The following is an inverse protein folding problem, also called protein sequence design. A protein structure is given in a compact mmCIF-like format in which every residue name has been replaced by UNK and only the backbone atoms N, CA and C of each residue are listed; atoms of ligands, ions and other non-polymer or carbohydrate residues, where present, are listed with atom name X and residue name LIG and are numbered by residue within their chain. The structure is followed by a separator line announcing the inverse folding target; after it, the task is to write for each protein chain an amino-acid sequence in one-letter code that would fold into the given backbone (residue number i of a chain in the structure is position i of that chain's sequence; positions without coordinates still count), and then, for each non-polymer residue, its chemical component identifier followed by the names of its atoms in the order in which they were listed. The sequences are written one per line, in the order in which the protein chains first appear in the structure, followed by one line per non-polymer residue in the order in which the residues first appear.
data_IF_676800590990
#
_entry.id   IF_676800590990
#
_cell.length_a   1.000
_cell.length_b   1.000
_cell.length_c   1.000
_cell.angle_alpha   90.00
_cell.angle_beta   90.00
_cell.angle_gamma   90.00
#
_symmetry.space_group_name_H-M   'P 1'
#
loop_
_entity.id
_entity.type
_entity.pdbx_description
1 polymer ?
#
# COMPACT_ATOMS: atom_id res chain seq x y z
N UNK A 1 15.27 11.83 -15.32
CA UNK A 1 15.14 12.51 -14.59
C UNK A 1 15.78 12.33 -13.01
N UNK A 2 16.21 13.38 -12.29
CA UNK A 2 16.75 13.29 -11.19
C UNK A 2 16.04 13.46 -10.19
N UNK A 3 16.40 11.99 -9.05
CA UNK A 3 14.96 11.61 -8.27
C UNK A 3 16.15 11.94 -6.46
N UNK A 4 14.95 12.69 -5.41
CA UNK A 4 15.39 12.55 -3.75
C UNK A 4 14.65 11.33 -3.62
N UNK A 5 14.86 10.37 -2.72
CA UNK A 5 14.07 10.20 -1.73
C UNK A 5 13.61 10.61 -0.41
N UNK A 6 12.89 10.70 0.44
CA UNK A 6 13.05 11.04 1.16
C UNK A 6 11.88 10.02 2.18
N UNK A 7 12.56 9.44 2.67
CA UNK A 7 12.01 8.14 3.45
C UNK A 7 12.82 6.55 3.03
N UNK A 8 13.36 5.49 4.02
CA UNK A 8 14.19 4.63 3.56
C UNK A 8 13.51 3.43 4.05
N UNK A 9 11.92 3.65 4.08
CA UNK A 9 10.73 2.74 4.36
C UNK A 9 10.81 1.28 3.48
N UNK A 10 9.55 0.39 3.64
CA UNK A 10 9.21 -1.01 3.02
C UNK A 10 9.50 -0.32 1.09
N UNK A 11 8.52 0.54 1.03
CA UNK A 11 8.03 0.93 -0.15
C UNK A 11 9.21 1.71 -1.54
N UNK A 12 10.17 2.97 -0.29
CA UNK A 12 11.44 3.09 -0.97
C UNK A 12 12.61 1.96 -1.61
N UNK A 13 12.52 1.26 -0.76
CA UNK A 13 13.27 -0.05 -1.02
C UNK A 13 13.18 -0.95 -1.78
N UNK A 14 11.74 -0.83 -2.23
CA UNK A 14 11.16 -1.46 -4.25
C UNK A 14 10.99 -0.59 -4.97
N UNK A 15 10.45 1.33 -4.37
CA UNK A 15 10.39 1.69 -5.58
C UNK A 15 11.46 2.41 -6.10
N UNK A 16 12.42 2.75 -5.24
CA UNK A 16 13.69 3.66 -5.64
C UNK A 16 14.28 2.37 -6.84
N UNK A 17 14.82 1.31 -6.74
CA UNK A 17 15.33 0.16 -7.27
C UNK A 17 14.52 0.38 -8.87
N UNK A 18 12.89 0.12 -8.91
CA UNK A 18 12.28 0.28 -9.94
C UNK A 18 11.93 1.68 -10.91
N UNK A 19 12.42 2.45 -9.99
CA UNK A 19 12.44 3.81 -10.67
C UNK A 19 13.66 3.92 -11.37
N UNK A 20 14.84 3.29 -10.82
CA UNK A 20 16.11 3.34 -11.57
C UNK A 20 16.46 2.71 -13.06
N UNK A 21 15.55 1.33 -12.23
CA UNK A 21 15.83 0.66 -13.64
C UNK A 21 14.57 1.18 -14.74
N UNK A 22 13.58 2.06 -14.54
CA UNK A 22 12.85 2.60 -15.75
C UNK A 22 13.96 4.05 -16.28
N UNK A 23 15.25 4.26 -15.55
CA UNK A 23 15.80 5.24 -16.82
C UNK A 23 15.89 6.25 -15.59
N UNK A 24 15.60 6.21 -14.40
CA UNK A 24 15.41 7.80 -13.58
C UNK A 24 16.70 7.69 -12.76
N UNK A 25 17.53 8.63 -12.39
CA UNK A 25 18.45 9.07 -11.50
C UNK A 25 18.76 9.49 -10.24
N UNK A 26 18.25 8.26 -9.45
CA UNK A 26 18.90 8.57 -8.05
C UNK A 26 19.64 9.40 -7.74
N UNK A 27 20.03 11.05 -6.99
CA UNK A 27 20.61 11.44 -6.66
C UNK A 27 20.78 10.88 -5.02
N UNK A 28 19.81 11.25 -4.33
CA UNK A 28 20.28 11.01 -3.18
C UNK A 28 18.93 10.05 -1.92
N UNK A 29 19.02 9.56 -0.87
CA UNK A 29 18.42 9.15 -0.14
C UNK A 29 18.40 9.63 1.69
N UNK A 30 17.63 10.33 1.58
CA UNK A 30 17.24 10.97 3.12
C UNK A 30 17.00 10.02 3.81
N UNK A 31 16.69 9.66 5.54
CA UNK A 31 16.03 9.19 6.08
C UNK A 31 16.75 9.72 7.35
N UNK A 32 15.93 9.60 8.67
CA UNK A 32 15.88 10.41 9.93
C UNK A 32 17.42 9.25 10.39
N UNK A 33 17.07 8.02 10.46
CA UNK A 33 17.81 6.98 10.92
C UNK A 33 19.36 6.83 9.70
N UNK A 34 19.96 7.52 9.71
CA UNK A 34 21.92 7.05 9.00
C UNK A 34 21.74 5.74 8.03
N UNK A 35 21.38 4.69 8.94
CA UNK A 35 22.00 3.50 8.52
C UNK A 35 20.55 3.03 7.64
N UNK A 36 19.47 2.92 8.41
CA UNK A 36 18.83 2.89 6.86
C UNK A 36 18.53 4.05 5.79
N UNK A 37 19.14 5.22 5.52
CA UNK A 37 18.87 5.80 4.26
C UNK A 37 20.43 5.17 3.21
N UNK A 38 21.65 4.76 4.33
CA UNK A 38 22.50 4.11 4.04
C UNK A 38 22.40 2.73 3.07
N UNK A 39 21.70 1.65 3.57
CA UNK A 39 20.88 0.33 3.40
C UNK A 39 20.02 0.54 2.58
N UNK A 40 19.21 1.65 1.58
CA UNK A 40 18.95 1.68 0.86
C UNK A 40 20.03 2.36 -0.34
N UNK A 41 20.99 3.87 0.04
CA UNK A 41 21.35 3.60 -1.09
C UNK A 41 22.54 2.76 -1.72
N UNK A 42 22.67 2.01 -1.03
CA UNK A 42 23.83 0.60 -1.14
C UNK A 42 23.39 0.13 -2.42
N UNK A 43 22.04 0.03 -2.62
CA UNK A 43 21.26 -0.66 -3.72
C UNK A 43 21.10 -0.17 -4.80
N UNK A 44 21.21 1.16 -4.74
CA UNK A 44 21.73 2.08 -5.99
C UNK A 44 22.66 2.56 -6.53
N UNK A 45 22.47 2.93 -7.55
CA UNK A 45 23.61 2.78 -8.74
C UNK A 45 23.73 4.50 -8.37
N UNK A 46 25.35 4.98 -7.88
CA UNK A 46 25.48 6.47 -7.36
C UNK A 46 24.52 6.59 -6.06
N UNK A 47 23.70 6.36 -5.87
CA UNK A 47 23.32 7.64 -4.81
C UNK A 47 23.62 7.93 -3.86
N UNK A 48 23.70 9.17 -2.96
CA UNK A 48 24.02 9.17 -2.11
C UNK A 48 23.10 9.48 -1.07
N UNK A 49 23.71 9.19 0.54
CA UNK A 49 22.44 9.77 1.54
C UNK A 49 23.35 10.41 2.55
N UNK A 50 21.73 10.84 3.35
CA UNK A 50 22.10 11.63 4.51
C UNK A 50 20.92 11.49 5.34
N UNK A 51 21.09 12.08 6.67
CA UNK A 51 20.38 12.03 7.84
C UNK A 51 19.99 13.69 8.20
N UNK A 52 20.65 14.23 7.21
CA UNK A 52 20.77 16.07 7.54
C UNK A 52 20.04 16.75 6.83
N UNK A 53 18.97 17.32 7.07
CA UNK A 53 17.62 18.16 6.22
C UNK A 53 18.80 18.59 5.45
N UNK A 54 19.64 19.86 6.18
CA UNK A 54 20.55 20.71 5.60
C UNK A 54 21.17 20.35 4.20
N UNK A 55 22.10 19.03 4.25
CA UNK A 55 22.53 18.56 3.18
C UNK A 55 21.72 17.65 2.40
N UNK A 56 20.21 17.82 1.89
CA UNK A 56 19.64 17.72 1.16
C UNK A 56 19.78 18.27 -0.31
N UNK A 57 20.12 17.36 -0.97
CA UNK A 57 20.20 17.70 -2.20
C UNK A 57 19.44 18.73 -3.25
N UNK A 58 19.34 20.27 -3.38
CA UNK A 58 18.41 21.10 -3.70
C UNK A 58 17.80 20.89 -5.15
N UNK A 59 18.27 20.40 -6.20
CA UNK A 59 18.86 20.89 -7.30
C UNK A 59 17.83 19.55 -8.35
N UNK A 60 17.30 18.51 -7.63
CA UNK A 60 16.54 17.50 -8.07
C UNK A 60 14.98 17.96 -8.62
N UNK A 61 14.42 16.99 -9.83
CA UNK A 61 13.61 17.30 -10.57
C UNK A 61 12.39 17.05 -9.99
N UNK A 62 12.05 15.74 -9.09
CA UNK A 62 11.20 15.04 -8.32
C UNK A 62 12.01 14.74 -7.11
N UNK A 63 11.20 14.99 -5.86
CA UNK A 63 11.33 14.57 -4.45
C UNK A 63 10.26 13.65 -4.35
N UNK A 64 10.44 12.22 -3.69
CA UNK A 64 9.61 11.48 -3.40
C UNK A 64 9.49 11.07 -2.10
N UNK A 65 8.22 11.58 -1.16
CA UNK A 65 8.29 11.30 -0.02
C UNK A 65 7.27 9.75 0.40
N UNK A 66 8.68 8.85 1.25
CA UNK A 66 8.07 7.71 0.96
C UNK A 66 7.86 7.45 2.51
N UNK A 67 7.98 8.45 3.25
CA UNK A 67 7.46 8.14 5.04
C UNK A 67 6.26 8.01 5.53
N UNK A 68 6.10 7.11 6.24
CA UNK A 68 4.66 7.65 6.87
C UNK A 68 3.83 9.29 6.86
N UNK A 69 2.60 8.87 6.80
CA UNK A 69 1.33 9.62 6.22
C UNK A 69 1.43 10.78 7.28
N UNK A 70 1.61 10.90 8.83
CA UNK A 70 1.92 11.54 9.42
C UNK A 70 2.97 12.30 9.37
N UNK A 71 4.00 12.51 8.96
CA UNK A 71 5.17 12.68 8.42
C UNK A 71 5.38 13.62 7.25
N UNK A 72 4.48 13.02 6.19
CA UNK A 72 4.69 13.90 5.19
C UNK A 72 4.60 15.44 5.30
N UNK A 73 3.56 16.22 5.63
CA UNK A 73 3.05 17.54 5.33
C UNK A 73 4.41 18.10 6.18
N UNK A 74 4.83 17.67 7.64
CA UNK A 74 5.90 18.65 8.87
C UNK A 74 7.20 17.91 7.32
N UNK A 75 7.55 16.96 7.12
CA UNK A 75 9.14 16.92 6.07
C UNK A 75 8.45 17.98 4.72
N UNK A 76 7.15 18.11 4.26
CA UNK A 76 7.15 18.82 3.05
C UNK A 76 7.62 20.42 3.18
N UNK A 77 6.60 21.03 4.78
CA UNK A 77 7.25 22.41 5.03
C UNK A 77 8.85 22.50 5.04
N UNK A 78 9.21 21.35 5.57
CA UNK A 78 10.97 21.64 5.62
C UNK A 78 11.56 21.59 4.27
N UNK A 79 11.32 20.41 3.28
CA UNK A 79 12.00 20.73 1.75
C UNK A 79 11.67 21.84 1.45
N UNK A 80 10.34 22.46 1.65
CA UNK A 80 10.16 23.95 0.92
C UNK A 80 11.10 25.31 1.03
N UNK A 81 12.22 24.97 2.59
CA UNK A 81 12.75 26.16 2.67
C UNK A 81 14.00 25.37 2.02
N UNK A 82 14.41 24.36 1.51
CA UNK A 82 15.82 23.85 0.77
C UNK A 82 15.79 23.64 -0.42
N UNK A 83 14.22 22.65 -1.32
CA UNK A 83 14.78 22.89 -2.17
C UNK A 83 13.93 23.83 -3.34
N UNK A 84 14.03 23.77 -4.85
CA UNK A 84 13.43 24.84 -5.73
C UNK A 84 12.18 24.79 -5.67
N UNK A 85 12.01 25.80 -6.34
CA UNK A 85 9.77 26.00 -5.91
C UNK A 85 9.60 25.19 -7.11
N UNK A 86 10.59 25.20 -8.26
CA UNK A 86 10.02 24.41 -9.52
C UNK A 86 10.15 23.16 -9.38
N UNK A 87 10.66 22.21 -8.14
CA UNK A 87 10.39 20.70 -8.34
C UNK A 87 9.44 20.22 -7.80
N UNK A 88 9.05 19.20 -8.67
CA UNK A 88 7.67 18.14 -8.31
C UNK A 88 7.64 17.34 -6.96
N UNK A 89 7.39 18.04 -5.94
CA UNK A 89 6.88 17.32 -4.51
C UNK A 89 5.59 16.08 -5.20
N UNK A 90 6.06 14.76 -4.56
CA UNK A 90 5.21 13.83 -4.66
C UNK A 90 5.57 13.08 -3.54
N UNK A 91 4.16 12.67 -2.86
CA UNK A 91 3.49 11.79 -1.62
C UNK A 91 3.01 10.30 -2.26
N UNK A 92 3.67 9.24 -1.43
CA UNK A 92 2.59 7.31 -1.75
C UNK A 92 2.09 7.51 -0.98
N UNK A 93 1.52 8.33 -0.05
CA UNK A 93 -0.01 8.11 0.51
C UNK A 93 -1.12 7.34 -0.42
N UNK A 94 -1.64 6.53 0.21
CA UNK A 94 -3.30 6.22 -0.69
C UNK A 94 -4.44 7.12 0.21
N UNK A 95 -4.25 7.96 1.43
CA UNK A 95 -5.27 8.39 1.63
C UNK A 95 -5.29 9.74 1.88
N UNK A 96 -3.97 10.56 1.95
CA UNK A 96 -3.20 11.79 1.82
C UNK A 96 -4.31 12.63 0.89
N UNK A 97 -4.68 13.50 0.73
CA UNK A 97 -4.77 14.46 -0.27
C UNK A 97 -3.65 15.24 -0.63
N UNK A 98 -3.64 16.04 -1.94
CA UNK A 98 -2.64 16.95 -2.28
C UNK A 98 -2.39 18.42 -1.61
N UNK A 99 -2.96 18.60 -0.88
CA UNK A 99 -3.32 19.58 -0.21
C UNK A 99 -2.17 19.60 1.10
N UNK A 100 -2.13 18.74 0.90
CA UNK A 100 -0.66 18.44 2.49
C UNK A 100 0.37 18.57 2.09
N UNK A 101 0.48 18.75 0.99
CA UNK A 101 2.26 19.50 -0.23
C UNK A 101 1.82 20.81 -0.19
N UNK A 102 2.98 21.40 0.50
CA UNK A 102 2.99 23.15 0.22
C UNK A 102 3.77 23.63 -1.18
N UNK A 103 3.41 22.77 -2.25
CA UNK A 103 4.11 23.31 -3.32
C UNK A 103 3.22 23.80 -4.58
N UNK A 104 3.45 24.40 -5.18
CA UNK A 104 3.27 24.56 -6.78
C UNK A 104 3.12 23.22 -7.93
N UNK A 105 3.96 22.43 -8.03
CA UNK A 105 4.02 21.26 -8.49
C UNK A 105 4.09 20.33 -7.54
N UNK A 106 3.16 19.36 -7.31
CA UNK A 106 2.80 18.25 -6.45
C UNK A 106 1.69 17.36 -6.98
N UNK A 107 2.12 15.97 -6.69
CA UNK A 107 1.56 15.17 -6.86
C UNK A 107 1.06 14.09 -6.02
N UNK A 108 0.22 12.88 -5.96
CA UNK A 108 0.16 11.58 -5.38
C UNK A 108 0.86 10.08 -6.10
N UNK A 109 1.49 9.54 -5.82
CA UNK A 109 2.27 8.76 -6.80
C UNK A 109 1.71 7.00 -5.97
N UNK A 110 0.51 6.37 -6.20
CA UNK A 110 0.66 5.77 -5.05
C UNK A 110 0.66 4.21 -5.71
N UNK A 111 1.33 3.13 -5.26
CA UNK A 111 1.35 2.06 -6.08
C UNK A 111 0.21 0.76 -5.08
N UNK A 112 -0.32 0.76 -5.63
CA UNK A 112 -1.48 -0.29 -4.84
C UNK A 112 -1.11 -1.47 -4.44
N UNK A 113 -0.25 -1.64 -3.56
CA UNK A 113 0.29 -2.92 -2.97
C UNK A 113 0.61 -3.10 -1.56
N UNK A 114 0.85 -4.42 -1.13
CA UNK A 114 1.31 -4.58 0.29
C UNK A 114 2.84 -4.45 -0.13
N UNK A 115 3.81 -3.81 0.63
CA UNK A 115 4.91 -3.88 0.47
C UNK A 115 5.25 -4.43 2.09
N UNK A 116 6.61 -5.49 2.00
CA UNK A 116 7.11 -6.34 3.23
C UNK A 116 8.41 -6.56 2.80
N UNK A 117 9.71 -6.67 3.49
CA UNK A 117 10.93 -7.05 3.68
C UNK A 117 11.53 -8.38 3.08
N UNK A 118 10.17 -8.99 3.15
CA UNK A 118 11.10 -10.56 2.73
C UNK A 118 10.35 -10.65 1.25
N UNK A 119 9.99 -10.01 0.64
CA UNK A 119 9.08 -10.31 -0.70
C UNK A 119 9.59 -9.15 -1.68
N UNK A 120 10.52 -9.40 -2.91
CA UNK A 120 10.64 -8.62 -3.68
C UNK A 120 9.30 -8.80 -4.94
N UNK A 121 8.88 -7.39 -4.79
CA UNK A 121 7.32 -7.32 -6.23
C UNK A 121 7.37 -7.29 -7.14
N UNK A 122 7.37 -7.51 -8.14
CA UNK A 122 7.32 -6.94 -9.77
C UNK A 122 6.53 -6.00 -9.87
N UNK A 123 7.01 -4.67 -10.23
CA UNK A 123 6.10 -3.10 -10.56
C UNK A 123 5.62 -3.58 -12.02
N UNK A 124 5.55 -4.45 -12.50
CA UNK A 124 5.14 -4.25 -13.95
C UNK A 124 3.34 -4.50 -14.05
N UNK A 125 2.91 -5.23 -12.86
CA UNK A 125 1.24 -5.74 -13.03
C UNK A 125 0.91 -4.87 -11.29
N UNK A 126 1.61 -4.09 -10.81
CA UNK A 126 0.97 -3.01 -9.63
C UNK A 126 0.43 -1.61 -10.15
N UNK A 127 -1.03 -2.20 -10.10
CA UNK A 127 -1.88 -0.61 -10.27
C UNK A 127 -0.64 0.86 -9.69
N UNK A 128 -0.66 1.86 -10.28
CA UNK A 128 -0.12 2.89 -10.27
C UNK A 128 -0.76 4.06 -10.21
N UNK A 129 -1.44 4.86 -9.05
CA UNK A 129 -2.22 5.55 -8.75
C UNK A 129 -1.72 7.08 -8.95
N UNK A 130 -2.00 7.92 -9.94
CA UNK A 130 -1.33 9.10 -9.90
C UNK A 130 -2.58 10.07 -9.64
N UNK A 131 -2.19 11.04 -8.63
CA UNK A 131 -3.70 11.94 -8.50
C UNK A 131 -2.28 13.59 -8.39
N UNK A 132 -3.94 14.37 -9.50
CA UNK A 132 -2.78 15.85 -9.61
C UNK A 132 -3.68 16.53 -10.65
N UNK A 133 -4.18 17.71 -10.11
CA UNK A 133 -4.57 18.83 -10.81
C UNK A 133 -4.28 19.22 -12.15
N UNK A 134 -2.57 18.58 -12.37
CA UNK A 134 -2.02 19.31 -13.38
C UNK A 134 -1.79 18.56 -14.54
N UNK A 135 -2.03 19.03 -16.08
CA UNK A 135 -2.05 17.67 -17.22
C UNK A 135 -0.77 17.66 -17.41
N UNK A 136 0.24 18.85 -17.06
CA UNK A 136 1.77 18.53 -17.41
C UNK A 136 2.56 17.45 -16.67
N UNK A 137 1.86 17.57 -15.17
CA UNK A 137 3.02 17.02 -14.05
C UNK A 137 1.81 15.53 -14.43
N UNK A 138 0.64 14.93 -14.87
CA UNK A 138 0.23 13.78 -15.19
C UNK A 138 0.76 13.30 -16.32
N UNK A 139 1.26 13.51 -16.99
CA UNK A 139 2.14 13.27 -18.62
C UNK A 139 3.46 12.97 -18.40
N UNK A 140 3.83 13.96 -16.79
CA UNK A 140 5.24 13.54 -16.52
C UNK A 140 5.63 12.15 -15.67
N UNK A 141 4.57 12.28 -14.74
CA UNK A 141 4.40 10.82 -14.19
C UNK A 141 4.18 9.72 -14.76
N UNK A 142 3.04 9.73 -15.90
CA UNK A 142 2.60 8.79 -16.27
C UNK A 142 3.73 8.45 -17.34
N UNK A 143 4.37 8.75 -17.73
CA UNK A 143 5.60 8.47 -18.53
C UNK A 143 6.66 7.59 -17.83
N UNK A 144 7.03 7.63 -16.58
CA UNK A 144 7.91 7.36 -15.42
C UNK A 144 7.07 5.74 -15.03
N UNK A 145 5.78 5.88 -14.89
CA UNK A 145 4.86 5.04 -14.49
C UNK A 145 5.16 4.01 -15.10
N UNK A 146 4.67 4.20 -16.75
CA UNK A 146 4.49 3.56 -17.81
C UNK A 146 5.38 2.70 -18.10
N UNK A 147 6.90 2.90 -17.60
CA UNK A 147 7.44 2.10 -17.79
C UNK A 147 8.07 0.95 -16.41
N UNK A 148 7.27 1.39 -15.21
CA UNK A 148 7.30 0.56 -14.16
C UNK A 148 6.45 -0.31 -14.23
N UNK A 149 5.00 -0.11 -14.91
CA UNK A 149 3.53 -0.77 -14.75
C UNK A 149 2.71 -0.74 -15.77
N UNK A 150 2.31 -1.66 -16.18
CA UNK A 150 1.04 -1.53 -17.66
C UNK A 150 -0.32 -0.93 -17.12
N UNK A 151 -0.21 -0.71 -15.74
CA UNK A 151 -1.39 -0.67 -14.98
C UNK A 151 -1.17 0.84 -14.17
N UNK A 152 -1.62 1.89 -15.02
CA UNK A 152 -1.51 3.53 -14.47
C UNK A 152 -2.73 3.55 -14.70
N UNK A 153 -3.12 4.82 -13.68
CA UNK A 153 -4.54 5.34 -13.74
C UNK A 153 -4.45 6.57 -12.84
N UNK A 154 -5.14 7.81 -14.11
CA UNK A 154 -5.34 8.74 -13.15
C UNK A 154 -6.54 8.98 -12.24
N UNK A 155 -6.64 9.32 -10.76
CA UNK A 155 -7.50 9.50 -9.64
C UNK A 155 -7.52 10.80 -8.78
N UNK A 156 -8.98 11.17 -8.57
CA UNK A 156 -9.09 12.59 -7.92
C UNK A 156 -8.50 11.96 -6.01
N UNK A 157 -8.58 12.31 -5.46
CA UNK A 157 -8.37 12.39 -4.01
C UNK A 157 -9.51 11.88 -3.28
N UNK A 158 -10.36 11.92 -3.55
CA UNK A 158 -11.61 11.31 -3.51
C UNK A 158 -11.67 9.72 -3.82
N UNK A 159 -11.01 9.81 -5.10
CA UNK A 159 -11.04 8.48 -5.90
C UNK A 159 -10.31 7.07 -5.21
N UNK A 160 -8.77 7.92 -5.08
CA UNK A 160 -7.76 7.43 -4.51
C UNK A 160 -8.14 6.78 -2.53
N UNK A 161 -8.71 7.90 -2.19
CA UNK A 161 -9.05 7.32 -1.01
C UNK A 161 -10.28 6.55 -0.82
N UNK A 162 -11.16 6.33 -1.75
CA UNK A 162 -12.02 5.22 -1.42
C UNK A 162 -11.86 4.08 -2.13
N UNK A 163 -10.55 3.93 -3.23
CA UNK A 163 -10.04 2.66 -3.38
C UNK A 163 -9.03 2.15 -2.52
N UNK A 164 -8.47 3.15 -1.40
CA UNK A 164 -7.60 2.67 -0.57
C UNK A 164 -8.79 1.97 0.72
N UNK A 165 -9.62 1.96 1.01
CA UNK A 165 -10.87 1.74 1.79
C UNK A 165 -10.87 0.54 1.25
N UNK A 166 -10.83 0.42 0.23
CA UNK A 166 -11.67 -1.00 -0.81
C UNK A 166 -10.66 -1.94 -0.57
N UNK A 167 -8.81 -1.48 -0.71
CA UNK A 167 -7.61 -2.68 -0.66
C UNK A 167 -7.55 -2.79 0.72
N UNK A 168 -7.99 -1.82 1.82
CA UNK A 168 -7.81 -2.44 3.34
C UNK A 168 -8.49 -3.26 3.52
N UNK A 169 -10.24 -3.72 2.71
CA UNK A 169 -10.80 -5.00 2.94
C UNK A 169 -10.34 -5.90 1.95
N UNK A 170 -9.75 -5.58 1.00
CA UNK A 170 -9.20 -6.78 0.16
C UNK A 170 -8.18 -7.45 0.51
N UNK A 171 -7.44 -6.81 1.18
CA UNK A 171 -5.95 -7.33 1.72
C UNK A 171 -5.93 -7.44 3.32
N UNK A 172 -5.87 -6.95 3.86
CA UNK A 172 -5.36 -6.28 5.44
C UNK A 172 -6.79 -7.00 5.86
N UNK A 173 -8.22 -6.92 6.04
CA UNK A 173 -8.52 -7.73 6.67
C UNK A 173 -8.76 -9.54 6.45
N UNK A 174 -8.84 -9.33 4.72
CA UNK A 174 -8.87 -10.87 4.32
C UNK A 174 -7.42 -11.56 5.50
N UNK A 175 -6.50 -10.85 5.16
CA UNK A 175 -5.18 -11.35 5.50
C UNK A 175 -5.64 -11.67 7.39
N UNK A 176 -6.44 -10.44 8.25
CA UNK A 176 -6.48 -10.81 9.34
C UNK A 176 -7.21 -11.95 9.25
N UNK A 177 -8.28 -12.11 8.67
CA UNK A 177 -9.51 -13.52 8.50
C UNK A 177 -8.53 -14.58 9.18
N UNK A 178 -7.38 -14.40 8.03
CA UNK A 178 -6.73 -15.45 7.80
C UNK A 178 -5.57 -15.94 9.44
N UNK A 179 -5.25 -14.75 9.71
CA UNK A 179 -4.51 -14.66 11.23
C UNK A 179 -5.72 -15.91 12.34
N UNK A 180 -6.81 -15.43 12.44
CA UNK A 180 -7.37 -15.60 13.29
C UNK A 180 -7.90 -17.40 13.13
N UNK A 181 -8.15 -17.62 11.93
CA UNK A 181 -8.63 -19.12 11.45
C UNK A 181 -6.91 -19.68 11.45
N UNK A 182 -5.82 -19.14 11.79
CA UNK A 182 -4.61 -19.88 11.99
C UNK A 182 -4.46 -20.04 13.58
N UNK A 183 -4.83 -19.04 14.41
CA UNK A 183 -5.29 -18.94 15.90
C UNK A 183 -6.17 -20.34 16.41
N UNK A 184 -7.07 -20.48 15.95
CA UNK A 184 -8.51 -21.37 15.65
C UNK A 184 -7.43 -22.81 15.88
N UNK A 185 -6.89 -23.02 14.64
CA UNK A 185 -6.02 -24.31 14.65
C UNK A 185 -5.12 -24.00 15.49
N UNK A 186 -4.11 -23.54 15.75
CA UNK A 186 -3.19 -23.54 17.08
C UNK A 186 -3.58 -24.17 18.10
N UNK A 187 -5.33 -23.66 18.92
CA UNK A 187 -5.76 -23.35 19.78
C UNK A 187 -5.87 -25.30 20.20
N UNK A 188 -6.51 -25.50 18.82
CA UNK A 188 -7.47 -26.88 18.91
C UNK A 188 -6.20 -28.17 18.43
N UNK A 189 -5.00 -27.48 18.22
CA UNK A 189 -3.83 -28.74 17.61
C UNK A 189 -4.04 -29.28 16.16
N UNK A 190 -4.95 -28.43 15.49
CA UNK A 190 -4.95 -28.85 13.82
C UNK A 190 -4.16 -27.83 12.93
N UNK A 191 -3.22 -28.59 11.89
CA UNK A 191 -2.40 -27.66 11.17
C UNK A 191 -2.78 -26.88 10.27
N UNK A 192 -2.89 -26.17 10.21
CA UNK A 192 -3.37 -25.11 9.70
C UNK A 192 -3.39 -25.13 7.87
N UNK A 193 -2.09 -25.89 7.45
CA UNK A 193 -1.99 -26.49 6.32
C UNK A 193 -2.85 -27.16 5.49
N UNK A 194 -3.98 -28.05 6.29
CA UNK A 194 -5.25 -28.19 5.70
C UNK A 194 -6.15 -27.44 5.23
N UNK A 195 -6.33 -25.92 5.78
CA UNK A 195 -6.91 -24.76 5.26
C UNK A 195 -5.81 -24.32 3.76
N UNK A 196 -5.42 -24.25 3.87
CA UNK A 196 -4.46 -24.05 2.39
C UNK A 196 -5.27 -24.14 0.87
N UNK A 197 -5.54 -25.15 0.64
CA UNK A 197 -6.44 -25.62 -0.33
C UNK A 197 -7.77 -24.84 -1.15
N UNK A 198 -8.23 -24.69 0.51
CA UNK A 198 -9.46 -23.97 1.08
C UNK A 198 -9.86 -22.73 0.47
N UNK A 199 -8.53 -22.01 0.45
CA UNK A 199 -7.79 -20.60 0.84
C UNK A 199 -7.36 -19.98 -0.37
N UNK A 200 -6.91 -21.12 -1.51
CA UNK A 200 -6.41 -20.94 -2.95
C UNK A 200 -7.81 -20.81 -3.78
N UNK A 201 -8.78 -21.66 -3.75
CA UNK A 201 -9.44 -21.73 -4.05
C UNK A 201 -10.94 -20.78 -3.84
N UNK A 202 -10.89 -20.67 -2.69
CA UNK A 202 -12.09 -18.66 -2.55
C UNK A 202 -11.26 -17.59 -2.80
N UNK A 203 -9.99 -17.58 -3.07
CA UNK A 203 -9.42 -16.48 -3.42
C UNK A 203 -9.44 -16.23 -5.59
N UNK A 204 -9.48 -17.80 -5.86
CA UNK A 204 -9.41 -18.20 -6.91
C UNK A 204 -10.87 -18.14 -7.53
N UNK A 205 -12.12 -18.17 -6.87
CA UNK A 205 -13.38 -18.19 -7.35
C UNK A 205 -13.63 -17.25 -7.26
N UNK A 206 -13.27 -15.85 -6.28
CA UNK A 206 -13.91 -14.70 -6.22
C UNK A 206 -13.30 -13.71 -6.99
N UNK A 207 -12.60 -14.20 -8.30
CA UNK A 207 -11.33 -12.62 -9.24
C UNK A 207 -11.76 -13.94 -10.15
N UNK A 208 -12.47 -15.24 -10.63
CA UNK A 208 -13.05 -15.35 -11.98
C UNK A 208 -14.36 -15.31 -12.14
N UNK A 209 -15.11 -15.74 -10.77
CA UNK A 209 -16.86 -15.44 -10.61
C UNK A 209 -17.34 -14.57 -10.52
N UNK A 210 -16.63 -13.49 -9.37
CA UNK A 210 -16.96 -12.31 -8.91
C UNK A 210 -17.12 -12.66 -7.28
N UNK A 211 -16.98 -12.11 -6.09
CA UNK A 211 -17.07 -12.39 -4.45
C UNK A 211 -18.56 -12.57 -4.42
N UNK A 212 -19.19 -11.88 -5.21
CA UNK A 212 -21.28 -11.97 -4.78
C UNK A 212 -21.29 -13.50 -5.15
N UNK A 213 -21.20 -13.97 -6.53
CA UNK A 213 -21.56 -14.77 -7.26
C UNK A 213 -21.06 -16.16 -6.26
N UNK A 214 -19.67 -16.13 -5.54
CA UNK A 214 -18.57 -17.51 -4.79
C UNK A 214 -19.07 -17.18 -3.84
N UNK A 215 -20.11 -16.35 -2.96
CA UNK A 215 -20.26 -16.16 -1.53
C UNK A 215 -20.92 -17.53 -1.16
N UNK A 216 -20.72 -18.60 -0.22
CA UNK A 216 -21.14 -19.82 0.19
C UNK A 216 -21.10 -19.68 2.03
N UNK A 217 -21.55 -20.72 2.57
CA UNK A 217 -21.94 -20.93 3.80
C UNK A 217 -23.15 -21.16 4.56
N UNK A 218 -23.05 -21.07 5.69
CA UNK A 218 -24.26 -21.39 6.31
C UNK A 218 -25.37 -19.73 6.60
N UNK A 219 -24.65 -18.60 6.63
CA UNK A 219 -24.83 -16.98 6.74
C UNK A 219 -25.55 -16.89 5.29
N UNK A 220 -25.38 -17.12 4.16
CA UNK A 220 -25.83 -17.16 2.73
C UNK A 220 -27.02 -18.46 2.80
N UNK A 221 -26.85 -19.18 3.36
CA UNK A 221 -28.33 -20.34 3.42
C UNK A 221 -29.20 -20.13 4.88
N UNK A 222 -28.91 -19.12 5.64
CA UNK A 222 -29.74 -19.10 6.70
C UNK A 222 -29.76 -19.93 7.48
N UNK A 223 -28.55 -20.48 7.61
CA UNK A 223 -28.36 -22.27 8.81
C UNK A 223 -28.20 -21.45 9.94
N UNK A 224 -29.40 -21.51 10.83
CA UNK A 224 -28.76 -20.85 12.55
C UNK A 224 -28.59 -21.97 12.88
N UNK A 225 -28.91 -22.86 12.29
CA UNK A 225 -28.81 -24.43 13.47
C UNK A 225 -27.33 -24.55 13.83
N UNK A 226 -26.12 -24.34 12.37
CA UNK A 226 -24.85 -24.30 12.40
C UNK A 226 -24.43 -23.08 12.97
N UNK A 227 -24.62 -21.55 12.72
CA UNK A 227 -24.23 -20.77 13.39
C UNK A 227 -24.10 -20.48 14.61
N UNK A 228 -25.31 -21.43 15.03
CA UNK A 228 -25.16 -21.32 16.90
C UNK A 228 -24.07 -22.00 17.37
N UNK A 229 -23.74 -23.53 16.74
CA UNK A 229 -23.24 -24.48 16.86
C UNK A 229 -21.72 -23.77 16.89
N UNK A 230 -21.40 -23.05 15.96
CA UNK A 230 -20.37 -22.07 16.09
C UNK A 230 -19.46 -21.37 16.66
N UNK A 231 -20.84 -20.46 17.07
CA UNK A 231 -20.50 -19.51 18.04
C UNK A 231 -20.37 -19.92 19.67
N UNK A 232 -21.57 -21.22 20.03
CA UNK A 232 -20.82 -21.77 21.47
C UNK A 232 -19.25 -22.66 21.20
N UNK A 233 -19.17 -23.45 19.73
CA UNK A 233 -17.80 -23.52 19.86
C UNK A 233 -16.74 -22.48 20.01
N UNK A 234 -17.14 -20.55 20.07
CA UNK A 234 -16.09 -19.80 20.40
C UNK A 234 -16.22 -19.16 21.54
N UNK A 235 -17.60 -19.61 22.52
CA UNK A 235 -17.95 -18.85 23.44
C UNK A 235 -16.79 -18.73 24.35
N UNK A 236 -15.57 -19.10 24.43
CA UNK A 236 -14.51 -18.41 25.18
C UNK A 236 -13.47 -17.56 24.79
N UNK A 237 -13.57 -17.04 23.36
CA UNK A 237 -13.22 -16.14 22.28
C UNK A 237 -13.88 -15.18 22.25
N UNK A 238 -14.69 -13.82 23.04
CA UNK A 238 -15.34 -13.15 22.93
C UNK A 238 -15.30 -12.34 21.72
N UNK A 239 -13.87 -11.91 20.93
CA UNK A 239 -13.49 -11.29 20.31
C UNK A 239 -13.59 -12.12 18.86
N UNK A 240 -13.54 -13.50 18.81
CA UNK A 240 -13.59 -14.06 17.57
C UNK A 240 -15.34 -14.42 17.81
N UNK A 241 -15.97 -14.31 18.73
CA UNK A 241 -17.56 -14.18 18.50
C UNK A 241 -18.00 -12.97 17.98
N UNK A 242 -17.80 -11.79 18.25
CA UNK A 242 -18.23 -10.40 18.07
C UNK A 242 -18.00 -10.04 16.05
N UNK A 243 -16.51 -10.86 15.76
CA UNK A 243 -15.96 -10.59 14.19
C UNK A 243 -16.66 -11.99 13.97
N UNK A 244 -16.84 -13.08 14.20
CA UNK A 244 -18.05 -13.85 13.72
C UNK A 244 -19.42 -13.20 13.38
N UNK A 245 -20.10 -13.18 14.35
CA UNK A 245 -21.76 -12.47 14.53
C UNK A 245 -21.56 -10.85 13.20
N UNK A 246 -20.69 -9.96 13.61
CA UNK A 246 -20.79 -8.99 12.30
C UNK A 246 -20.43 -9.04 11.23
N UNK A 247 -19.78 -10.39 10.42
CA UNK A 247 -19.40 -10.97 9.28
C UNK A 247 -20.65 -11.70 8.84
N UNK A 248 -21.38 -12.46 9.73
CA UNK A 248 -22.32 -13.67 9.02
C UNK A 248 -23.71 -12.24 8.50
N UNK A 249 -23.55 -11.64 9.53
CA UNK A 249 -24.64 -9.73 9.56
C UNK A 249 -24.51 -9.52 7.79
N UNK A 250 -23.10 -9.15 7.68
CA UNK A 250 -22.96 -8.70 6.72
C UNK A 250 -23.40 -9.62 5.65
N UNK A 251 -22.69 -10.54 5.88
CA UNK A 251 -23.46 -11.51 4.77
C UNK A 251 -24.46 -11.76 3.97
N UNK A 252 -25.45 -11.72 5.25
CA UNK A 252 -26.96 -12.01 5.28
C UNK A 252 -27.61 -10.58 4.59
N UNK A 253 -27.29 -9.72 4.87
CA UNK A 253 -27.43 -8.09 4.03
C UNK A 253 -27.38 -8.13 2.78
N UNK A 254 -26.16 -8.67 2.58
CA UNK A 254 -25.89 -8.20 1.15
C UNK A 254 -26.12 -9.68 0.31
N UNK A 255 -27.09 -10.31 0.86
CA UNK A 255 -27.47 -11.55 -0.19
C UNK A 255 -28.22 -11.27 -1.55
#
# INVERSE_FOLDING_TARGET
MKIVCIGAGRLAHQLMPALQDAGCEIMQVYNRTPEAARLLSDKLKSASHTSKLEEIYPDAEIYFLTVSDDVIMPMALELKKIISPEALCVHCSGILELDVLPFNRKAGFYPLQSFSDNHDVSFRFIPIIITTHDDDIWIELDQIAGRLSSAVYRMTDEQKSILHVAAVFANNFSNHMLTLAESICIENQLPFEILKPLILETFSKAILSGPKESQTGPAIRGDMKTIQKHLHLLEQHPELVDVYKIVTKSITINK
#
